data_IF_126526058851
#
_entry.id   IF_126526058851
#
_cell.length_a   1.000
_cell.length_b   1.000
_cell.length_c   1.000
_cell.angle_alpha   90.00
_cell.angle_beta   90.00
_cell.angle_gamma   90.00
#
_symmetry.space_group_name_H-M   'P 1'
#
loop_
_entity.id
_entity.type
_entity.pdbx_description
1 polymer ?
#
# COMPACT_ATOMS: atom_id res chain seq x y z
N UNK A 1 19.29 -20.39 -24.43
CA UNK A 1 18.44 -19.64 -23.55
C UNK A 1 18.03 -20.37 -22.36
N UNK A 2 18.04 -20.16 -21.49
CA UNK A 2 17.71 -20.44 -20.40
C UNK A 2 16.43 -20.09 -19.82
N UNK A 3 15.10 -20.95 -19.89
CA UNK A 3 13.67 -20.41 -19.54
C UNK A 3 14.11 -20.11 -17.96
N UNK A 4 13.80 -18.62 -17.77
CA UNK A 4 13.43 -18.50 -16.27
C UNK A 4 12.47 -19.22 -15.84
N UNK A 5 12.56 -19.75 -15.19
CA UNK A 5 11.39 -20.67 -13.91
C UNK A 5 10.74 -19.43 -13.68
N UNK A 6 9.29 -18.96 -13.67
CA UNK A 6 8.58 -17.59 -13.27
C UNK A 6 8.05 -18.92 -12.17
N UNK A 7 8.61 -17.92 -10.79
CA UNK A 7 8.56 -18.55 -9.75
C UNK A 7 7.04 -17.97 -9.42
N UNK A 8 6.41 -18.98 -9.12
CA UNK A 8 4.54 -18.40 -8.46
C UNK A 8 4.98 -17.94 -7.24
N UNK A 9 3.99 -16.70 -6.40
CA UNK A 9 4.17 -16.24 -5.56
C UNK A 9 3.01 -16.07 -5.02
N UNK A 10 2.65 -17.66 -4.72
CA UNK A 10 2.10 -18.32 -3.68
C UNK A 10 2.01 -18.08 -2.59
N UNK A 11 0.45 -17.82 -1.37
CA UNK A 11 1.13 -17.92 0.00
C UNK A 11 0.18 -18.62 0.27
N UNK A 12 0.73 -18.69 2.20
CA UNK A 12 -0.38 -19.78 2.76
C UNK A 12 -1.40 -19.51 3.40
N UNK A 13 -1.02 -17.74 3.19
CA UNK A 13 -1.94 -17.09 4.63
C UNK A 13 -2.17 -15.47 3.99
N UNK A 14 -2.89 -15.09 3.90
CA UNK A 14 -2.88 -13.43 3.47
C UNK A 14 -2.80 -12.46 4.96
N UNK A 15 -4.13 -12.88 5.83
CA UNK A 15 -4.61 -12.06 6.77
C UNK A 15 -3.95 -12.71 7.84
N UNK A 16 -3.46 -11.47 8.54
CA UNK A 16 -2.76 -11.78 9.78
C UNK A 16 -2.76 -10.42 10.80
N UNK A 17 -2.86 -10.62 12.28
CA UNK A 17 -2.49 -9.92 13.44
C UNK A 17 -1.55 -9.16 13.19
N UNK A 18 -1.42 -7.83 13.21
CA UNK A 18 -0.29 -6.72 13.35
C UNK A 18 -0.72 -5.92 15.02
N UNK A 19 0.22 -5.02 15.30
CA UNK A 19 0.69 -4.14 16.16
C UNK A 19 0.74 -3.05 15.61
N UNK A 20 0.71 -2.67 14.26
CA UNK A 20 0.80 -1.18 13.67
C UNK A 20 -0.33 -0.81 13.96
N UNK A 21 -0.23 0.88 13.89
CA UNK A 21 -1.19 2.09 14.48
C UNK A 21 -2.34 2.47 13.46
N UNK A 22 -1.91 1.41 12.09
CA UNK A 22 -3.05 1.48 11.06
C UNK A 22 -4.11 0.58 11.15
N UNK A 23 -4.17 -0.51 11.89
CA UNK A 23 -5.22 -1.53 11.83
C UNK A 23 -4.64 -2.65 13.14
N UNK A 24 -5.70 -3.05 13.04
CA UNK A 24 -5.46 -4.72 14.09
C UNK A 24 -5.06 -5.91 13.31
N UNK A 25 -5.29 -5.76 12.01
CA UNK A 25 -4.86 -7.02 11.34
C UNK A 25 -4.19 -6.41 9.58
N UNK A 26 -3.35 -7.34 8.99
CA UNK A 26 -3.19 -6.04 7.76
C UNK A 26 -2.95 -7.92 6.46
N UNK A 27 -2.89 -7.33 5.85
CA UNK A 27 -2.98 -7.97 4.22
C UNK A 27 -1.92 -7.44 3.24
N UNK A 28 -0.91 -7.80 2.86
CA UNK A 28 -0.17 -7.94 1.94
C UNK A 28 -0.04 -8.92 0.66
N UNK A 29 -1.20 -8.37 -0.49
CA UNK A 29 -1.25 -8.97 -1.41
C UNK A 29 -0.06 -8.45 -2.75
N UNK A 30 0.84 -7.59 -2.28
CA UNK A 30 2.39 -7.28 -2.83
C UNK A 30 3.80 -7.43 -2.51
N UNK A 31 4.71 -8.35 -3.16
CA UNK A 31 5.75 -8.17 -2.90
C UNK A 31 7.02 -7.39 -3.57
N UNK A 32 7.48 -6.55 -2.75
CA UNK A 32 8.31 -5.62 -3.92
C UNK A 32 7.82 -4.29 -4.30
N UNK A 33 8.02 -3.06 -4.26
CA UNK A 33 7.96 -1.85 -4.62
C UNK A 33 8.84 -1.19 -5.53
N UNK A 34 7.75 -0.59 -6.46
CA UNK A 34 8.24 0.26 -7.73
C UNK A 34 8.71 1.62 -6.96
N UNK A 35 8.11 2.14 -6.13
CA UNK A 35 8.37 3.94 -5.63
C UNK A 35 9.97 4.06 -5.57
N UNK A 36 10.87 2.88 -5.35
CA UNK A 36 11.88 3.62 -5.67
C UNK A 36 12.60 4.29 -4.64
N UNK A 37 12.02 4.58 -3.18
CA UNK A 37 12.57 5.27 -2.02
C UNK A 37 14.21 5.73 -1.81
N UNK A 38 14.61 6.21 -1.78
CA UNK A 38 16.09 6.53 -1.86
C UNK A 38 16.52 6.81 -0.03
N UNK A 39 15.91 6.64 0.69
CA UNK A 39 15.81 7.04 2.00
C UNK A 39 15.74 5.38 2.44
N UNK A 40 15.99 5.18 3.85
CA UNK A 40 15.99 3.61 4.06
C UNK A 40 14.41 3.45 4.48
N UNK A 41 14.55 2.43 3.78
CA UNK A 41 13.16 1.77 3.50
C UNK A 41 12.82 0.63 4.18
N UNK A 42 12.13 0.97 5.24
CA UNK A 42 11.95 -0.09 6.47
C UNK A 42 11.39 -1.53 5.71
N UNK A 43 10.37 -1.54 4.81
CA UNK A 43 9.94 -2.73 4.16
C UNK A 43 10.90 -3.69 2.96
N UNK A 44 12.13 -2.82 2.36
CA UNK A 44 12.87 -3.37 1.40
C UNK A 44 14.42 -3.71 2.79
N UNK A 45 14.69 -3.25 4.02
CA UNK A 45 15.38 -3.71 4.91
C UNK A 45 15.00 -4.97 5.68
N UNK A 46 13.41 -4.80 5.71
CA UNK A 46 13.09 -6.36 6.35
C UNK A 46 12.94 -7.41 5.30
N UNK A 47 12.49 -7.15 4.05
CA UNK A 47 12.67 -8.13 2.90
C UNK A 47 13.55 -8.81 3.14
N UNK A 48 14.68 -7.99 2.84
CA UNK A 48 16.51 -8.33 2.99
C UNK A 48 16.64 -9.00 3.54
N UNK A 49 16.92 -8.81 4.71
CA UNK A 49 17.12 -9.44 5.95
C UNK A 49 16.13 -10.89 6.33
N UNK A 50 14.92 -11.15 6.10
CA UNK A 50 14.13 -12.28 5.74
C UNK A 50 14.99 -12.92 4.21
N UNK A 51 15.79 -13.08 3.70
CA UNK A 51 16.06 -13.22 2.37
C UNK A 51 14.52 -12.97 1.45
N UNK A 52 14.00 -12.31 0.99
CA UNK A 52 12.60 -12.08 0.74
C UNK A 52 12.87 -12.03 -0.79
N UNK A 53 14.09 -11.28 -0.95
CA UNK A 53 14.47 -10.22 -2.27
C UNK A 53 16.51 -10.48 -1.86
N UNK A 54 16.92 -10.56 -3.33
CA UNK A 54 18.21 -10.27 -3.21
C UNK A 54 18.73 -9.31 -3.23
N UNK A 55 18.39 -8.00 -3.55
CA UNK A 55 18.78 -7.15 -3.59
C UNK A 55 17.71 -6.05 -3.78
N UNK A 56 18.12 -5.13 -4.05
CA UNK A 56 17.25 -3.37 -4.10
C UNK A 56 16.33 -3.68 -5.77
N UNK A 57 17.62 -4.14 -7.33
CA UNK A 57 16.88 -4.23 -8.19
C UNK A 57 15.53 -5.46 -8.16
N UNK A 58 15.85 -6.51 -7.44
CA UNK A 58 14.97 -7.05 -7.22
C UNK A 58 13.44 -6.71 -6.57
N UNK A 59 14.13 -5.91 -5.71
CA UNK A 59 12.79 -5.20 -4.58
C UNK A 59 11.70 -3.95 -5.27
N UNK A 60 12.14 -3.07 -5.98
CA UNK A 60 11.79 -2.52 -7.01
C UNK A 60 10.97 -2.92 -8.09
N UNK A 61 10.85 -4.17 -8.22
CA UNK A 61 9.66 -4.91 -9.32
C UNK A 61 9.06 -5.90 -8.62
N UNK A 62 7.87 -5.27 -8.49
CA UNK A 62 6.65 -5.97 -7.52
C UNK A 62 5.55 -6.88 -8.26
N UNK A 63 5.04 -7.48 -7.86
CA UNK A 63 4.65 -8.74 -8.07
C UNK A 63 3.13 -9.20 -7.07
N UNK A 64 2.36 -9.20 -7.65
CA UNK A 64 1.36 -9.78 -7.13
C UNK A 64 1.76 -10.99 -6.61
N UNK A 65 0.35 -11.39 -5.48
CA UNK A 65 0.37 -12.79 -5.05
C UNK A 65 -0.26 -13.26 -5.86
N UNK A 66 -0.35 -14.96 -5.92
CA UNK A 66 -1.44 -15.23 -6.96
C UNK A 66 -2.50 -15.98 -6.91
N UNK A 67 -2.50 -15.77 -5.82
CA UNK A 67 -3.69 -17.28 -5.13
C UNK A 67 -4.40 -16.23 -3.99
N UNK A 68 -4.56 -14.48 -4.09
CA UNK A 68 -5.32 -13.45 -3.41
C UNK A 68 -6.43 -13.94 -3.01
N UNK A 69 -7.51 -14.17 -4.08
CA UNK A 69 -9.01 -14.23 -3.79
C UNK A 69 -9.52 -15.58 -3.38
N UNK A 70 -8.80 -16.79 -3.63
CA UNK A 70 -8.94 -18.22 -2.99
C UNK A 70 -8.70 -18.19 -1.36
N UNK A 71 -7.56 -17.69 -1.04
CA UNK A 71 -7.27 -17.00 0.03
C UNK A 71 -8.27 -16.24 0.94
N UNK A 72 -8.10 -15.23 0.24
CA UNK A 72 -8.98 -14.09 1.09
C UNK A 72 -10.93 -14.86 1.23
N UNK A 73 -11.32 -15.43 0.42
CA UNK A 73 -12.41 -16.04 0.34
C UNK A 73 -12.76 -17.31 1.57
N UNK A 74 -11.62 -17.89 1.81
CA UNK A 74 -11.06 -18.72 3.34
C UNK A 74 -11.01 -18.47 4.23
N UNK A 75 -10.21 -16.78 4.06
CA UNK A 75 -9.58 -16.69 5.49
C UNK A 75 -11.19 -14.92 5.90
N UNK A 76 -11.79 -14.49 5.31
CA UNK A 76 -12.33 -13.65 5.69
C UNK A 76 -13.52 -14.08 6.78
N UNK A 77 -14.41 -15.33 6.05
CA UNK A 77 -14.87 -15.93 6.72
C UNK A 77 -14.50 -15.60 8.17
N UNK A 78 -13.66 -16.06 8.55
CA UNK A 78 -12.52 -17.12 9.93
C UNK A 78 -12.45 -15.76 10.95
N UNK A 79 -11.78 -14.95 10.33
CA UNK A 79 -11.57 -12.92 10.78
C UNK A 79 -12.67 -12.13 10.90
N UNK A 80 -13.46 -11.93 10.16
CA UNK A 80 -14.20 -10.87 10.32
C UNK A 80 -14.93 -10.76 11.86
N UNK A 81 -15.55 -11.43 12.29
CA UNK A 81 -15.40 -10.82 13.61
C UNK A 81 -14.41 -10.34 14.50
N UNK A 82 -13.58 -10.65 14.41
CA UNK A 82 -12.14 -10.37 15.05
C UNK A 82 -11.37 -8.56 14.13
N UNK A 83 -11.41 -8.56 13.41
CA UNK A 83 -11.00 -7.30 12.84
C UNK A 83 -11.91 -6.47 12.87
N UNK A 84 -11.56 -5.08 13.38
CA UNK A 84 -11.93 -4.11 13.73
C UNK A 84 -11.27 -3.05 12.38
N UNK A 85 -10.36 -3.36 12.11
CA UNK A 85 -9.73 -2.34 10.59
C UNK A 85 -9.00 -3.32 10.41
N UNK A 86 -8.88 -3.98 8.52
CA UNK A 86 -7.83 -4.62 8.02
C UNK A 86 -6.69 -3.33 7.04
N UNK A 87 -5.73 -3.07 7.53
CA UNK A 87 -4.90 -2.61 7.02
C UNK A 87 -4.18 -3.05 5.57
N UNK A 88 -4.57 -2.79 4.29
CA UNK A 88 -3.62 -3.30 3.15
C UNK A 88 -2.17 -2.59 2.67
N UNK A 89 -1.90 -3.55 2.87
CA UNK A 89 0.04 -3.37 2.65
C UNK A 89 1.16 -2.78 2.92
N UNK A 90 1.41 -3.20 4.61
CA UNK A 90 1.45 -2.71 5.53
C UNK A 90 3.06 -2.26 5.00
N UNK A 91 3.98 -3.47 4.51
CA UNK A 91 5.02 -3.42 3.51
C UNK A 91 5.40 -3.24 2.36
N UNK A 92 4.17 -2.94 1.48
CA UNK A 92 4.00 -2.38 0.30
C UNK A 92 3.46 -1.46 -0.05
N UNK A 93 2.88 -1.50 -1.24
CA UNK A 93 1.97 0.20 -1.48
C UNK A 93 0.65 -0.67 -1.94
N UNK A 94 -0.67 -0.53 -1.75
CA UNK A 94 -1.83 -1.08 -2.14
C UNK A 94 -2.11 -0.40 -3.24
N UNK A 95 -2.13 0.93 -3.87
CA UNK A 95 -2.16 1.61 -4.75
C UNK A 95 -1.40 2.23 -5.78
N UNK A 96 0.24 1.45 -5.99
CA UNK A 96 1.02 2.11 -6.35
C UNK A 96 1.17 2.27 -7.93
N UNK A 97 2.01 3.59 -7.52
CA UNK A 97 1.66 4.29 -9.57
C UNK A 97 2.10 3.54 -10.17
N UNK A 98 1.67 3.51 -11.79
CA UNK A 98 1.98 2.55 -12.65
C UNK A 98 1.91 1.31 -12.95
N UNK A 99 1.04 0.67 -11.47
CA UNK A 99 0.90 -0.82 -11.48
C UNK A 99 -0.88 -1.04 -11.31
N UNK A 100 -1.37 -0.47 -13.15
CA UNK A 100 -3.22 -0.69 -12.47
C UNK A 100 -3.33 -1.87 -11.89
N UNK A 101 -2.87 -3.00 -12.35
CA UNK A 101 -3.53 -4.62 -11.94
C UNK A 101 -3.28 -4.66 -10.82
N UNK A 102 -2.00 -3.68 -9.44
CA UNK A 102 -2.02 -4.00 -8.36
C UNK A 102 -3.27 -2.98 -7.68
N UNK A 103 -3.84 -1.74 -8.63
CA UNK A 103 -4.54 -0.87 -7.52
C UNK A 103 -6.09 -1.76 -8.55
N UNK A 104 -5.95 -2.20 -9.13
CA UNK A 104 -7.47 -3.06 -9.20
C UNK A 104 -8.07 -4.49 -8.25
N UNK A 105 -6.50 -4.98 -7.92
CA UNK A 105 -6.52 -6.19 -6.78
C UNK A 105 -6.70 -5.32 -5.28
N UNK A 106 -6.55 -4.41 -5.12
CA UNK A 106 -6.79 -3.48 -3.85
C UNK A 106 -7.84 -3.24 -3.96
N UNK A 107 -8.40 -2.94 -5.24
CA UNK A 107 -10.11 -2.24 -5.11
C UNK A 107 -10.83 -3.48 -4.54
N UNK A 108 -10.47 -4.49 -5.65
CA UNK A 108 -11.46 -5.46 -5.37
C UNK A 108 -11.31 -6.74 -3.77
N UNK A 109 -10.19 -6.23 -3.36
CA UNK A 109 -9.78 -6.84 -1.93
C UNK A 109 -10.86 -6.32 -1.02
N UNK A 110 -10.78 -4.88 -0.76
CA UNK A 110 -11.55 -3.79 -0.31
C UNK A 110 -13.24 -4.15 -0.18
N UNK A 111 -13.89 -4.20 -1.98
CA UNK A 111 -14.83 -4.77 -1.95
C UNK A 111 -15.41 -5.74 -1.14
N UNK A 112 -14.61 -7.16 -1.50
CA UNK A 112 -14.63 -8.11 -0.82
C UNK A 112 -14.76 -7.96 0.85
N UNK A 113 -13.76 -7.33 1.15
CA UNK A 113 -13.53 -7.37 2.80
C UNK A 113 -15.12 -6.61 3.38
N UNK A 114 -15.06 -5.70 2.53
CA UNK A 114 -16.58 -5.18 2.91
C UNK A 114 -18.03 -5.87 2.56
N UNK A 115 -18.22 -6.94 1.98
CA UNK A 115 -19.30 -7.44 2.11
C UNK A 115 -19.16 -8.44 3.33
N UNK A 116 -18.40 -8.57 4.11
CA UNK A 116 -18.21 -9.67 5.38
C UNK A 116 -18.19 -8.41 5.99
N UNK A 117 -18.33 -6.90 5.94
CA UNK A 117 -19.06 -6.35 7.13
C UNK A 117 -16.98 -5.33 7.63
N UNK A 118 -15.83 -6.13 7.02
CA UNK A 118 -14.54 -5.59 7.31
C UNK A 118 -14.69 -3.66 6.58
N UNK A 119 -13.57 -3.55 7.40
CA UNK A 119 -13.36 -2.30 7.52
C UNK A 119 -11.74 -2.27 7.14
N UNK A 120 -11.48 -1.24 5.99
CA UNK A 120 -9.91 -1.07 5.34
C UNK A 120 -9.28 0.11 5.72
N UNK A 121 -8.38 -0.08 5.57
CA UNK A 121 -7.15 1.34 5.83
C UNK A 121 -6.14 1.03 4.94
N UNK A 122 -6.42 2.50 4.18
CA UNK A 122 -4.64 2.18 3.30
C UNK A 122 -4.43 3.59 3.06
N UNK A 123 -2.88 3.02 2.82
CA UNK A 123 -1.76 4.31 2.72
C UNK A 123 -1.27 4.13 1.79
N UNK A 124 -1.05 5.66 0.96
CA UNK A 124 -0.57 5.32 -0.81
C UNK A 124 0.65 6.35 -0.48
N UNK A 125 1.75 6.09 -2.01
CA UNK A 125 2.13 6.89 -2.55
C UNK A 125 1.86 6.67 -3.69
N UNK A 126 1.11 6.16 -3.82
CA UNK A 126 0.42 6.63 -5.28
C UNK A 126 -1.13 7.67 -5.65
N UNK A 127 -2.07 7.25 -6.55
CA UNK A 127 -3.24 7.73 -6.76
C UNK A 127 -4.50 6.88 -6.28
N UNK A 128 -5.50 7.30 -5.63
CA UNK A 128 -6.59 6.60 -4.70
C UNK A 128 -6.90 6.78 -5.89
N UNK A 129 -8.11 6.49 -6.57
CA UNK A 129 -8.89 5.63 -7.78
C UNK A 129 -10.23 6.72 -6.60
N UNK A 130 -11.23 7.41 -7.74
CA UNK A 130 -12.22 7.93 -7.38
C UNK A 130 -13.42 6.88 -6.60
N UNK A 131 -13.16 5.60 -7.33
CA UNK A 131 -14.59 4.45 -7.04
C UNK A 131 -14.62 4.38 -5.22
N UNK A 132 -13.21 4.79 -4.60
CA UNK A 132 -13.40 4.45 -3.53
C UNK A 132 -14.55 5.11 -2.39
N UNK A 133 -14.96 6.43 -3.29
CA UNK A 133 -16.24 7.03 -2.27
C UNK A 133 -17.26 6.40 -2.97
N UNK A 134 -17.35 5.21 -3.64
CA UNK A 134 -19.16 4.31 -3.37
C UNK A 134 -18.91 3.30 -2.48
N UNK A 135 -17.74 2.73 -1.69
CA UNK A 135 -17.50 2.03 -0.44
C UNK A 135 -18.12 2.60 1.06
N UNK A 136 -18.04 1.79 1.52
CA UNK A 136 -19.01 2.40 2.87
C UNK A 136 -17.60 3.01 3.43
N UNK A 137 -18.72 4.64 4.18
CA UNK A 137 -17.73 5.33 4.56
C UNK A 137 -16.62 5.03 5.85
N UNK A 138 -17.42 3.82 6.69
CA UNK A 138 -15.92 3.40 7.54
C UNK A 138 -14.60 3.19 7.02
N UNK A 139 -14.48 3.45 5.29
CA UNK A 139 -13.22 2.65 5.04
C UNK A 139 -12.24 4.27 5.37
N UNK A 140 -11.02 4.02 5.62
CA UNK A 140 -10.11 4.91 5.55
C UNK A 140 -8.89 5.10 4.76
N UNK A 141 -8.50 6.16 3.86
CA UNK A 141 -8.00 6.23 2.93
C UNK A 141 -7.02 7.19 2.76
N UNK A 142 -5.46 6.88 2.99
CA UNK A 142 -4.36 7.77 3.41
C UNK A 142 -3.44 8.04 2.25
N UNK A 143 -2.81 9.27 2.40
CA UNK A 143 -1.70 9.24 1.43
C UNK A 143 -0.45 10.00 1.89
N UNK A 144 0.94 9.20 1.82
CA UNK A 144 1.66 9.37 2.27
C UNK A 144 2.82 11.10 1.95
N UNK A 145 2.60 11.91 3.08
CA UNK A 145 3.27 13.63 2.59
C UNK A 145 4.56 13.79 2.51
N UNK A 146 5.76 13.10 2.06
CA UNK A 146 7.17 13.34 2.93
C UNK A 146 7.50 14.46 2.45
N UNK A 147 7.08 15.55 1.60
CA UNK A 147 7.44 16.59 0.90
C UNK A 147 6.54 17.29 -0.18
N UNK A 148 6.30 18.45 0.17
CA UNK A 148 5.41 19.46 -0.69
C UNK A 148 6.32 20.18 -2.58
N UNK A 149 8.49 19.54 -1.74
CA UNK A 149 8.97 20.04 -2.88
C UNK A 149 8.82 18.71 -3.86
N UNK A 150 8.32 18.64 -5.51
CA UNK A 150 8.26 17.91 -6.40
C UNK A 150 9.44 17.55 -6.74
N UNK A 151 10.90 18.73 -6.71
CA UNK A 151 12.13 18.32 -7.15
C UNK A 151 12.68 17.37 -6.61
N UNK A 152 12.36 17.34 -5.05
CA UNK A 152 13.17 16.78 -3.51
C UNK A 152 11.90 15.02 -4.07
N UNK A 153 10.74 15.09 -3.89
CA UNK A 153 10.46 13.94 -4.14
C UNK A 153 10.71 13.34 -5.59
N UNK A 154 10.60 13.40 -6.50
CA UNK A 154 10.64 13.26 -7.79
C UNK A 154 12.33 12.80 -7.34
N UNK A 155 13.69 12.96 -6.80
CA UNK A 155 14.96 12.70 -6.33
C UNK A 155 14.27 11.37 -5.00
N UNK A 156 13.76 11.72 -4.21
CA UNK A 156 14.08 10.79 -2.77
C UNK A 156 13.14 9.18 -3.27
N UNK A 157 11.88 9.47 -4.18
CA UNK A 157 10.98 8.92 -4.12
C UNK A 157 10.72 8.85 -5.54
N UNK A 158 11.34 8.13 -6.59
CA UNK A 158 11.03 8.75 -8.39
C UNK A 158 9.78 7.55 -9.00
N UNK A 159 9.80 6.77 -8.26
CA UNK A 159 8.50 5.89 -8.70
C UNK A 159 7.15 6.34 -8.27
N UNK A 160 7.13 7.03 -7.19
CA UNK A 160 5.81 7.77 -6.69
C UNK A 160 5.42 8.68 -7.60
N UNK A 161 3.84 8.38 -7.20
CA UNK A 161 3.07 9.39 -7.83
C UNK A 161 3.57 10.99 -7.38
N UNK A 162 3.03 12.20 -8.12
CA UNK A 162 3.48 13.45 -7.94
C UNK A 162 2.51 13.23 -7.27
N UNK A 163 3.17 14.93 -6.22
CA UNK A 163 2.37 15.01 -5.05
C UNK A 163 0.80 15.80 -4.93
N UNK A 164 1.09 16.57 -5.93
CA UNK A 164 -0.15 17.56 -6.66
C UNK A 164 -1.83 16.32 -7.15
N UNK A 165 -1.16 15.31 -7.31
CA UNK A 165 -2.05 14.50 -8.38
C UNK A 165 -2.79 13.56 -6.74
N UNK A 166 -1.32 12.97 -5.88
CA UNK A 166 -2.05 12.27 -4.52
C UNK A 166 -2.91 13.19 -3.66
N UNK A 167 -2.59 14.60 -3.56
CA UNK A 167 -3.40 15.25 -2.77
C UNK A 167 -4.93 15.95 -3.13
N UNK A 168 -4.81 15.82 -4.74
CA UNK A 168 -6.03 16.20 -5.48
C UNK A 168 -6.91 14.57 -5.46
N UNK A 169 -6.64 13.72 -5.18
CA UNK A 169 -7.34 12.53 -5.03
C UNK A 169 -7.73 12.36 -3.91
N UNK A 170 -7.10 12.70 -3.24
CA UNK A 170 -7.33 12.66 -1.69
C UNK A 170 -8.37 13.74 -0.96
N UNK A 171 -8.55 15.05 -2.02
CA UNK A 171 -9.36 15.87 -2.00
C UNK A 171 -10.60 15.16 -2.07
N UNK A 172 -11.02 14.99 -3.24
CA UNK A 172 -12.02 14.03 -4.01
C UNK A 172 -12.92 13.48 -3.17
N UNK A 173 -11.85 12.43 -2.74
CA UNK A 173 -12.73 11.43 -1.57
C UNK A 173 -13.24 12.04 -0.35
N UNK A 174 -12.32 13.02 -0.02
CA UNK A 174 -13.01 13.58 1.18
C UNK A 174 -14.20 14.13 1.21
N UNK A 175 -14.64 15.25 -0.06
CA UNK A 175 -15.20 16.08 -0.28
C UNK A 175 -16.58 14.71 -0.61
N UNK A 176 -16.27 13.50 -0.93
CA UNK A 176 -17.69 12.79 -1.02
C UNK A 176 -18.12 12.07 0.63
N UNK A 177 -17.16 12.86 1.70
CA UNK A 177 -17.40 12.61 2.96
C UNK A 177 -16.36 10.85 3.34
N UNK A 178 -15.53 10.56 2.45
CA UNK A 178 -14.52 9.52 3.29
C UNK A 178 -14.49 10.09 4.26
N UNK A 179 -13.43 9.12 5.24
CA UNK A 179 -12.66 9.27 6.25
C UNK A 179 -11.21 9.51 5.50
N UNK A 180 -10.85 10.50 5.25
CA UNK A 180 -9.14 10.92 4.67
C UNK A 180 -8.56 11.01 5.74
N UNK A 181 -7.33 11.11 5.55
CA UNK A 181 -5.78 11.28 6.46
C UNK A 181 -4.47 11.50 5.61
N UNK A 182 -3.61 12.47 6.20
CA UNK A 182 -2.13 11.80 5.64
C UNK A 182 -1.08 11.57 6.55
N UNK A 183 0.14 10.90 6.40
CA UNK A 183 1.35 10.16 6.96
C UNK A 183 2.11 11.40 6.02
N UNK A 184 2.83 11.88 7.15
CA UNK A 184 4.30 12.63 6.89
C UNK A 184 5.41 11.96 7.32
N UNK A 185 5.55 10.52 6.88
CA UNK A 185 6.51 9.61 6.98
C UNK A 185 7.40 9.58 6.07
N UNK A 186 8.76 9.29 6.14
CA UNK A 186 9.62 9.83 7.26
C UNK A 186 9.64 11.23 6.77
N UNK A 187 9.49 11.80 7.89
CA UNK A 187 9.56 13.93 7.52
C UNK A 187 11.14 13.96 7.53
N UNK A 188 11.77 14.67 6.88
CA UNK A 188 12.97 14.62 6.28
C UNK A 188 13.46 15.84 7.67
N UNK A 189 15.14 15.79 8.05
CA UNK A 189 15.45 16.39 9.09
C UNK A 189 16.30 17.63 8.40
N UNK A 190 16.24 18.87 8.62
CA UNK A 190 16.56 20.51 7.78
C UNK A 190 17.77 19.95 7.09
N UNK A 191 18.72 19.20 7.94
CA UNK A 191 19.84 18.95 7.36
C UNK A 191 20.05 18.21 6.08
N UNK A 192 18.42 17.50 5.75
CA UNK A 192 18.51 17.04 4.54
C UNK A 192 17.57 18.10 3.88
N UNK A 193 16.56 17.99 4.13
CA UNK A 193 16.25 19.16 3.52
C UNK A 193 14.91 19.83 3.76
N UNK A 194 15.38 21.41 3.96
CA UNK A 194 14.26 22.22 4.75
C UNK A 194 12.97 22.65 3.90
N UNK A 195 11.60 22.15 4.58
CA UNK A 195 10.82 22.48 4.63
C UNK A 195 9.34 23.00 5.02
N UNK A 196 8.25 23.09 5.07
CA UNK A 196 7.10 23.94 5.98
C UNK A 196 6.37 23.38 5.51
N UNK A 197 5.38 22.25 5.94
CA UNK A 197 4.71 21.48 5.59
C UNK A 197 3.40 22.22 5.68
#
# INVERSE_FOLDING_TARGET
>A
MSEKKVHENIRKSLIYKTAVEYGDYTLNHVTGCSHGCKYPCYAYMMAKRFKKVEDYEEWIQPKLVDNIFPLLSKELPRYKDKIKTLHLCFSTDPYMYGHPDICNASTQIIEKANVFGVHCSVLTKGILPVELAKMPLKNEYGITAVTLDEDFRKEMEPGAAPMEDRISALEALSKQGCYTWISIEPYPTPNIHEQNL
#
